data_IF_415034767347
#
_entry.id   IF_415034767347
#
_cell.length_a   1.000
_cell.length_b   1.000
_cell.length_c   1.000
_cell.angle_alpha   90.00
_cell.angle_beta   90.00
_cell.angle_gamma   90.00
#
_symmetry.space_group_name_H-M   'P 1'
#
loop_
_entity.id
_entity.type
_entity.pdbx_description
1 polymer ?
#
# COMPACT_ATOMS: atom_id res chain seq x y z
N UNK A 1 0.84 2.71 -7.26
CA UNK A 1 0.37 2.77 -6.21
C UNK A 1 1.12 4.40 -5.50
N UNK A 2 0.32 5.42 -4.90
CA UNK A 2 0.83 6.18 -3.78
C UNK A 2 -0.43 6.48 -2.71
N UNK A 3 0.25 6.79 -1.33
CA UNK A 3 -0.85 7.48 -0.53
C UNK A 3 -0.58 8.93 -0.27
N UNK A 4 -1.73 10.01 -0.14
CA UNK A 4 -1.79 10.90 0.39
C UNK A 4 -3.06 11.64 1.35
N UNK A 5 -1.94 12.52 2.36
CA UNK A 5 -3.13 13.10 3.16
C UNK A 5 -3.64 14.60 2.80
N UNK A 6 -4.86 14.81 2.07
CA UNK A 6 -5.11 16.19 1.57
C UNK A 6 -5.62 17.25 3.09
N UNK A 7 -5.17 18.03 3.07
CA UNK A 7 -5.31 19.04 4.34
C UNK A 7 -6.08 20.49 3.77
N UNK A 8 -6.58 21.18 4.48
CA UNK A 8 -7.05 22.84 3.68
C UNK A 8 -6.29 23.37 2.59
N UNK A 9 -5.00 23.27 3.22
CA UNK A 9 -4.06 24.41 2.44
C UNK A 9 -3.08 23.53 2.03
N UNK A 10 -3.02 21.97 2.24
CA UNK A 10 -1.22 21.41 1.85
C UNK A 10 -1.89 19.90 1.26
N UNK A 11 -0.57 19.13 0.90
CA UNK A 11 -1.03 18.23 0.04
C UNK A 11 0.27 17.48 0.70
N UNK A 12 -0.03 16.23 1.45
CA UNK A 12 1.72 15.07 1.83
C UNK A 12 1.56 13.96 1.37
N UNK A 13 2.16 13.84 0.31
CA UNK A 13 2.47 12.69 -0.30
C UNK A 13 3.19 11.69 0.45
N UNK A 14 3.02 10.38 0.56
CA UNK A 14 3.87 9.19 0.66
C UNK A 14 4.70 8.52 -0.27
N UNK A 15 5.19 7.99 0.13
CA UNK A 15 6.12 7.25 -1.13
C UNK A 15 5.47 6.23 -1.93
N UNK A 16 5.49 5.90 -2.87
CA UNK A 16 5.22 4.60 -3.92
C UNK A 16 5.51 3.91 -3.62
N UNK A 17 4.64 2.68 -4.24
CA UNK A 17 4.94 1.50 -4.35
C UNK A 17 4.11 0.70 -5.75
N UNK A 18 5.38 -0.40 -5.62
CA UNK A 18 4.56 -1.26 -6.99
C UNK A 18 3.17 -2.12 -6.35
N UNK A 19 2.08 -2.29 -7.23
CA UNK A 19 1.70 -3.83 -6.55
C UNK A 19 1.61 -4.91 -7.32
N UNK A 20 1.69 -5.79 -6.30
CA UNK A 20 1.62 -7.10 -6.88
C UNK A 20 0.09 -7.42 -7.22
N UNK A 21 0.07 -7.72 -8.09
CA UNK A 21 -1.19 -8.14 -8.95
C UNK A 21 -0.96 -9.45 -9.83
N UNK A 22 -2.01 -10.17 -9.31
CA UNK A 22 -2.23 -11.87 -10.27
C UNK A 22 -3.40 -11.79 -10.94
N UNK A 23 -3.50 -11.77 -12.19
CA UNK A 23 -4.07 -11.83 -12.98
C UNK A 23 -5.35 -13.67 -12.75
N UNK A 24 -5.53 -13.95 -12.82
CA UNK A 24 -6.73 -15.18 -12.40
C UNK A 24 -8.11 -14.81 -13.23
N UNK A 25 -7.95 -15.79 -13.69
CA UNK A 25 -9.68 -15.58 -14.44
C UNK A 25 -9.78 -14.49 -15.60
N UNK A 26 -10.34 -13.62 -15.77
CA UNK A 26 -10.33 -12.30 -16.46
C UNK A 26 -10.44 -11.23 -15.43
N UNK A 27 -9.85 -11.73 -13.62
CA UNK A 27 -9.63 -10.54 -13.03
C UNK A 27 -8.44 -10.46 -12.59
N UNK A 28 -7.86 -8.90 -12.11
CA UNK A 28 -6.72 -8.46 -11.44
C UNK A 28 -6.97 -9.06 -9.64
N UNK A 29 -6.54 -9.71 -9.17
CA UNK A 29 -6.33 -9.89 -7.71
C UNK A 29 -4.99 -9.06 -7.23
N UNK A 30 -5.76 -8.19 -5.94
CA UNK A 30 -4.36 -7.53 -5.17
C UNK A 30 -3.86 -8.18 -4.36
N UNK A 31 -2.44 -8.62 -4.36
CA UNK A 31 -1.93 -9.52 -3.72
C UNK A 31 -0.52 -9.07 -3.00
N UNK A 32 -0.73 -7.79 -2.88
CA UNK A 32 0.23 -7.01 -1.96
C UNK A 32 0.90 -5.62 -2.98
N UNK A 33 1.75 -5.37 -1.80
CA UNK A 33 2.65 -4.16 -2.74
C UNK A 33 4.46 -4.07 -2.02
N UNK A 34 5.39 -3.45 -2.78
CA UNK A 34 6.67 -3.56 -2.76
C UNK A 34 6.82 -2.31 -2.62
N UNK A 35 7.52 -1.67 -1.59
CA UNK A 35 7.63 -0.01 -1.66
C UNK A 35 9.14 0.24 -2.11
N UNK A 36 10.21 -1.04 -2.09
CA UNK A 36 11.74 -1.05 -2.33
C UNK A 36 11.65 -0.90 -4.14
N UNK A 37 10.78 -2.41 -4.48
CA UNK A 37 10.52 -2.35 -6.11
C UNK A 37 10.35 -1.00 -6.98
N UNK A 38 10.02 0.28 -6.61
CA UNK A 38 9.70 1.17 -6.98
C UNK A 38 11.17 2.26 -7.59
N UNK A 39 12.25 1.77 -7.34
CA UNK A 39 13.49 2.42 -6.96
C UNK A 39 13.79 1.66 -8.75
N UNK A 40 13.15 0.38 -9.08
CA UNK A 40 13.37 -0.16 -10.39
C UNK A 40 12.75 0.67 -11.36
N UNK A 41 11.88 1.96 -11.33
CA UNK A 41 11.05 2.37 -12.37
C UNK A 41 12.04 3.48 -12.42
N UNK A 42 11.98 4.05 -13.89
CA UNK A 42 12.87 5.09 -14.55
C UNK A 42 12.11 5.74 -13.83
N UNK A 43 13.03 7.25 -13.28
CA UNK A 43 13.12 8.62 -12.75
C UNK A 43 12.31 9.29 -13.10
N UNK A 44 12.17 9.58 -14.43
CA UNK A 44 11.16 10.03 -15.10
C UNK A 44 10.03 10.12 -14.90
N UNK A 45 9.59 8.62 -15.28
CA UNK A 45 7.75 8.04 -15.22
C UNK A 45 7.72 8.37 -13.70
N UNK A 46 8.82 8.21 -12.73
CA UNK A 46 8.22 8.47 -11.81
C UNK A 46 7.70 9.83 -11.10
N UNK A 47 8.59 10.65 -11.70
CA UNK A 47 8.35 12.31 -11.52
C UNK A 47 6.73 12.21 -12.21
N UNK A 48 6.54 11.97 -12.79
CA UNK A 48 5.04 12.00 -14.09
C UNK A 48 4.32 11.49 -13.57
N UNK A 49 4.17 10.66 -12.72
CA UNK A 49 3.57 9.83 -11.55
C UNK A 49 3.16 10.81 -10.40
N UNK A 50 4.63 11.37 -10.02
CA UNK A 50 4.05 12.10 -8.71
C UNK A 50 3.65 13.17 -9.04
N UNK A 51 3.68 13.74 -9.84
CA UNK A 51 3.08 15.32 -10.70
C UNK A 51 1.48 14.79 -11.00
N UNK A 52 1.14 13.48 -11.73
CA UNK A 52 -0.45 13.14 -11.74
C UNK A 52 -0.92 13.29 -10.93
N UNK A 53 -0.16 12.48 -9.49
CA UNK A 53 -1.19 12.50 -7.98
C UNK A 53 -1.34 13.72 -7.73
N UNK A 54 -0.54 14.46 -7.49
CA UNK A 54 -0.29 16.04 -6.84
C UNK A 54 -1.07 16.88 -7.58
N UNK A 55 -1.21 16.54 -9.10
CA UNK A 55 -2.48 17.39 -9.58
C UNK A 55 -4.13 16.46 -9.44
N UNK A 56 -4.22 15.12 -9.03
CA UNK A 56 -5.36 14.58 -8.83
C UNK A 56 -5.54 15.20 -7.20
N UNK A 57 -4.93 14.87 -6.78
CA UNK A 57 -5.01 15.57 -5.13
C UNK A 57 -5.51 17.25 -4.62
N UNK A 58 -4.81 18.10 -5.64
CA UNK A 58 -5.52 19.37 -5.82
C UNK A 58 -6.61 19.50 -6.17
N UNK A 59 -7.11 18.79 -7.08
CA UNK A 59 -8.27 18.65 -7.84
C UNK A 59 -9.82 18.47 -6.48
N UNK A 60 -9.06 17.10 -5.89
CA UNK A 60 -9.80 16.61 -4.99
C UNK A 60 -10.24 17.43 -3.58
N UNK A 61 -8.37 18.16 -3.49
CA UNK A 61 -8.84 19.44 -2.02
C UNK A 61 -9.64 20.40 -2.77
N UNK A 62 -9.54 21.02 -4.14
CA UNK A 62 -10.79 22.21 -4.66
C UNK A 62 -12.14 21.57 -4.60
N UNK A 63 -12.52 20.67 -4.27
CA UNK A 63 -13.66 19.75 -4.41
C UNK A 63 -14.51 19.58 -2.79
N UNK A 64 -13.42 19.78 -2.06
CA UNK A 64 -13.67 19.90 -0.33
C UNK A 64 -13.40 18.68 -0.23
N UNK A 65 -12.56 17.59 -0.58
CA UNK A 65 -12.12 16.47 0.31
C UNK A 65 -11.19 16.84 1.08
N UNK A 66 -10.89 16.04 2.30
CA UNK A 66 -9.98 16.39 3.08
C UNK A 66 -9.75 14.61 3.78
N UNK A 67 -8.23 14.66 4.08
CA UNK A 67 -8.32 13.16 4.76
C UNK A 67 -7.39 12.48 4.29
N UNK A 68 -7.28 11.00 3.94
CA UNK A 68 -6.20 9.78 3.27
C UNK A 68 -7.22 9.70 2.12
N UNK A 69 -6.51 9.61 0.95
CA UNK A 69 -6.66 9.09 -0.45
C UNK A 69 -5.27 7.87 -0.87
N UNK A 70 -5.49 7.04 -1.62
CA UNK A 70 -4.59 6.07 -2.52
C UNK A 70 -5.27 6.42 -3.74
N UNK A 71 -4.04 6.59 -4.57
CA UNK A 71 -4.02 6.96 -6.12
C UNK A 71 -3.23 5.31 -6.66
N UNK A 72 -4.26 4.93 -7.89
CA UNK A 72 -3.61 3.79 -8.15
C UNK A 72 -3.36 4.11 -9.86
N UNK A 73 -2.16 3.44 -10.04
CA UNK A 73 -1.81 3.97 -11.63
C UNK A 73 -1.06 3.28 -12.47
N UNK A 74 -1.01 3.06 -13.68
CA UNK A 74 -0.35 2.10 -13.97
C UNK A 74 0.24 2.98 -15.62
N UNK A 75 1.87 2.28 -15.29
CA UNK A 75 3.03 3.02 -15.95
C UNK A 75 3.26 2.07 -17.46
N UNK A 76 2.85 2.66 -18.55
CA UNK A 76 3.16 1.73 -19.67
C UNK A 76 4.12 2.94 -21.23
N UNK A 77 5.15 2.57 -21.16
CA UNK A 77 5.36 2.97 -22.24
C UNK A 77 5.65 4.41 -22.14
N UNK A 78 6.30 4.39 -20.98
CA UNK A 78 6.74 5.95 -20.27
C UNK A 78 5.60 6.76 -20.00
N UNK A 79 4.67 6.64 -19.87
CA UNK A 79 2.88 7.09 -19.84
C UNK A 79 3.00 6.87 -18.51
N UNK A 80 2.22 7.68 -17.73
CA UNK A 80 0.86 7.42 -16.61
C UNK A 80 -0.38 7.52 -16.73
N UNK A 81 -0.50 6.69 -16.38
CA UNK A 81 -2.77 6.52 -16.38
C UNK A 81 -3.14 6.18 -15.14
N UNK A 82 -3.43 7.59 -14.30
CA UNK A 82 -4.23 7.17 -13.38
C UNK A 82 -5.74 5.81 -13.48
N UNK A 83 -5.59 4.97 -12.52
CA UNK A 83 -6.80 4.06 -12.51
C UNK A 83 -7.88 4.57 -11.81
N UNK A 84 -7.55 4.91 -10.26
CA UNK A 84 -8.31 4.89 -10.08
C UNK A 84 -8.09 5.90 -8.37
N UNK A 85 -9.22 6.44 -7.75
CA UNK A 85 -8.85 7.09 -6.15
C UNK A 85 -9.54 6.47 -5.32
N UNK A 86 -8.97 5.80 -4.53
CA UNK A 86 -9.50 4.76 -3.23
C UNK A 86 -9.37 5.87 -2.05
N UNK A 87 -10.50 7.16 -1.86
CA UNK A 87 -10.65 7.91 -0.78
C UNK A 87 -10.79 6.96 0.73
N UNK A 88 -9.73 6.30 1.22
CA UNK A 88 -9.87 5.36 2.06
C UNK A 88 -8.05 4.94 2.32
N UNK A 89 -8.07 4.25 3.81
CA UNK A 89 -7.02 3.43 3.68
C UNK A 89 -7.07 2.68 2.90
N UNK A 90 -5.33 1.85 2.37
CA UNK A 90 -5.22 0.50 1.57
C UNK A 90 -4.88 -0.53 2.23
N UNK A 91 -4.26 -1.60 1.46
CA UNK A 91 -4.22 -3.03 1.93
C UNK A 91 -2.17 -2.57 2.58
N UNK A 92 -1.72 -1.55 1.82
CA UNK A 92 -0.20 -0.97 1.60
C UNK A 92 0.16 0.10 2.77
N UNK A 93 -0.84 0.59 3.26
CA UNK A 93 -1.29 1.59 4.79
C UNK A 93 -0.53 0.89 5.59
N UNK A 94 -0.50 -0.86 5.80
CA UNK A 94 0.10 -0.88 7.52
C UNK A 94 1.60 -1.07 7.06
N UNK A 95 2.34 -1.19 5.77
CA UNK A 95 3.67 -1.04 5.71
C UNK A 95 4.28 0.55 5.44
N UNK A 96 2.95 1.62 5.26
CA UNK A 96 3.65 2.74 5.48
C UNK A 96 3.57 3.51 7.33
N UNK A 97 2.82 2.63 7.90
CA UNK A 97 2.88 2.78 9.32
C UNK A 97 4.20 2.06 10.00
N UNK A 98 4.73 0.77 9.53
CA UNK A 98 6.02 0.46 10.12
C UNK A 98 6.64 1.28 9.50
N UNK A 99 7.03 1.78 8.70
CA UNK A 99 8.48 2.88 8.30
C UNK A 99 8.19 4.21 9.03
N UNK A 100 6.89 4.92 8.89
CA UNK A 100 6.65 5.38 10.14
C UNK A 100 6.54 5.58 11.57
N UNK A 101 6.75 4.52 12.05
CA UNK A 101 7.08 3.93 13.34
C UNK A 101 8.29 4.08 13.40
N UNK A 102 9.07 3.47 12.54
CA UNK A 102 10.53 3.31 12.29
C UNK A 102 11.44 4.66 12.34
N UNK A 103 10.66 5.83 11.87
CA UNK A 103 11.29 6.94 11.46
C UNK A 103 11.06 7.94 12.96
N UNK A 104 9.87 7.25 13.70
CA UNK A 104 9.45 7.89 14.68
C UNK A 104 8.41 9.27 14.50
N UNK A 105 7.74 8.87 13.44
CA UNK A 105 6.76 9.78 12.76
C UNK A 105 4.89 9.10 13.17
N UNK A 106 4.29 10.07 13.16
CA UNK A 106 2.81 9.55 13.73
C UNK A 106 2.53 8.49 12.27
N UNK A 107 1.28 8.12 12.57
CA UNK A 107 0.78 7.06 11.89
C UNK A 107 0.29 7.68 10.93
N UNK A 108 -0.48 6.72 9.96
CA UNK A 108 -1.34 7.65 8.92
C UNK A 108 -2.81 7.84 9.24
N UNK A 109 -3.18 7.14 10.85
CA UNK A 109 -3.91 7.41 11.27
C UNK A 109 -4.25 9.06 11.86
N UNK A 110 -3.18 9.30 12.13
CA UNK A 110 -2.99 10.43 13.13
C UNK A 110 -2.72 11.84 11.70
N UNK A 111 -2.03 11.22 10.88
CA UNK A 111 -2.32 12.03 10.03
C UNK A 111 -3.62 12.36 9.30
N UNK A 112 -4.18 11.36 9.11
CA UNK A 112 -5.40 11.74 8.30
C UNK A 112 -5.93 12.28 9.91
N UNK A 113 -6.06 11.98 10.40
CA UNK A 113 -7.12 13.05 11.81
C UNK A 113 -6.89 14.44 11.92
N UNK A 114 -5.36 14.81 11.82
CA UNK A 114 -5.00 16.06 11.44
C UNK A 114 -5.81 16.97 10.09
N UNK A 115 -5.96 15.92 9.53
CA UNK A 115 -6.65 16.90 8.32
C UNK A 115 -7.89 17.23 8.34
N UNK A 116 -8.66 17.30 9.29
CA UNK A 116 -10.27 17.20 10.29
C UNK A 116 -10.06 17.93 11.23
N UNK A 117 -8.92 18.33 11.97
CA UNK A 117 -8.10 19.12 12.86
C UNK A 117 -8.15 20.97 12.45
N UNK A 118 -8.77 21.81 12.52
CA UNK A 118 -8.20 23.00 12.19
C UNK A 118 -6.86 23.97 13.56
N UNK A 119 -7.28 23.07 14.25
CA UNK A 119 -6.03 23.92 16.02
C UNK A 119 -5.07 22.71 15.99
N UNK A 120 -4.95 21.94 14.95
CA UNK A 120 -3.80 20.59 15.17
C UNK A 120 -2.54 21.54 14.82
N UNK A 121 -1.53 21.47 14.81
CA UNK A 121 -0.18 21.87 13.78
C UNK A 121 -0.09 20.68 12.81
N UNK A 122 -0.20 20.89 11.56
CA UNK A 122 -0.19 20.07 10.70
C UNK A 122 1.47 19.17 10.34
N UNK A 123 1.94 18.53 10.68
CA UNK A 123 2.92 17.58 10.67
C UNK A 123 3.54 17.12 9.22
N UNK A 124 4.90 17.53 8.78
CA UNK A 124 5.28 16.76 7.62
C UNK A 124 6.37 16.18 7.88
N UNK A 125 7.18 15.40 6.62
CA UNK A 125 8.51 14.93 6.94
C UNK A 125 8.83 14.77 5.24
N UNK A 126 10.48 15.22 4.90
CA UNK A 126 10.97 15.70 4.41
C UNK A 126 11.10 14.26 2.92
N UNK A 127 11.63 13.36 3.72
CA UNK A 127 11.72 12.41 3.63
C UNK A 127 11.15 11.05 4.14
N UNK A 128 10.62 9.79 3.80
CA UNK A 128 10.65 8.85 4.22
C UNK A 128 10.45 7.49 3.49
N UNK A 129 12.18 6.76 4.28
CA UNK A 129 12.33 5.51 3.23
C UNK A 129 10.93 4.18 4.15
N UNK A 130 10.69 3.43 3.15
CA UNK A 130 9.97 2.36 3.53
C UNK A 130 10.51 1.44 2.83
N UNK A 131 11.50 0.40 3.73
CA UNK A 131 12.21 -0.77 3.08
C UNK A 131 10.69 -2.01 3.73
N UNK A 132 9.93 -1.64 3.28
CA UNK A 132 9.23 -2.94 3.32
C UNK A 132 8.26 -3.47 2.06
N UNK A 133 8.24 -4.87 1.89
CA UNK A 133 7.47 -5.30 0.95
C UNK A 133 5.96 -6.14 1.73
N UNK A 134 4.86 -6.42 1.22
CA UNK A 134 3.93 -7.17 2.06
C UNK A 134 3.41 -8.43 0.06
N UNK A 135 3.55 -9.65 0.56
CA UNK A 135 2.71 -10.68 -0.21
C UNK A 135 1.26 -11.16 0.60
N UNK A 136 0.60 -11.18 -0.04
CA UNK A 136 -1.17 -11.53 0.48
C UNK A 136 -0.96 -13.03 -0.27
N UNK A 137 -0.97 -14.22 0.72
CA UNK A 137 -1.58 -15.30 0.17
C UNK A 137 -2.89 -15.85 0.50
N UNK A 138 -3.14 -16.17 -0.81
CA UNK A 138 -4.71 -16.26 -1.50
C UNK A 138 -5.24 -17.84 -1.05
N UNK A 139 -6.53 -18.10 -0.93
CA UNK A 139 -7.16 -19.27 -1.12
C UNK A 139 -6.98 -19.67 -2.53
N UNK A 140 -6.14 -20.81 -3.35
CA UNK A 140 -6.95 -21.20 -4.70
C UNK A 140 -8.55 -21.90 -4.87
N UNK A 141 -8.88 -22.56 -4.13
CA UNK A 141 -10.17 -22.81 -4.14
C UNK A 141 -10.94 -22.89 -2.88
N UNK A 142 -12.20 -23.18 -2.83
CA UNK A 142 -13.64 -23.40 -1.92
C UNK A 142 -12.83 -24.33 -0.72
N UNK A 143 -12.82 -24.02 0.38
CA UNK A 143 -12.50 -24.90 1.45
C UNK A 143 -13.49 -24.60 2.64
N UNK A 144 -12.72 -25.54 4.01
CA UNK A 144 -13.17 -25.25 5.00
C UNK A 144 -11.86 -25.47 6.10
N UNK A 145 -11.71 -24.76 6.93
CA UNK A 145 -10.31 -24.35 7.95
C UNK A 145 -10.57 -25.73 8.36
N UNK A 146 -9.31 -26.77 8.31
CA UNK A 146 -9.56 -27.84 9.27
C UNK A 146 -8.55 -27.64 10.67
N UNK A 147 -7.65 -27.15 10.59
CA UNK A 147 -6.69 -26.64 11.52
C UNK A 147 -6.16 -25.03 11.20
N UNK A 148 -5.80 -24.42 12.90
CA UNK A 148 -5.24 -23.50 12.41
C UNK A 148 -3.74 -23.51 13.08
N UNK A 149 -2.77 -23.62 12.20
CA UNK A 149 -1.61 -23.12 12.53
C UNK A 149 -0.80 -22.13 13.24
N UNK A 150 -0.28 -21.85 14.25
CA UNK A 150 0.62 -20.53 13.90
C UNK A 150 2.29 -21.46 13.56
N UNK A 151 2.07 -20.80 12.01
CA UNK A 151 3.55 -21.07 11.77
C UNK A 151 4.50 -20.41 12.10
N UNK A 152 5.34 -20.98 13.04
CA UNK A 152 6.78 -21.03 13.50
C UNK A 152 7.47 -20.79 12.24
N UNK A 153 7.50 -19.39 11.59
CA UNK A 153 8.30 -19.44 10.62
C UNK A 153 10.08 -19.10 11.66
N UNK A 154 10.88 -19.75 11.21
CA UNK A 154 12.28 -19.78 11.22
C UNK A 154 12.46 -18.23 10.03
N UNK A 155 12.31 -17.17 10.67
CA UNK A 155 12.43 -16.13 9.84
C UNK A 155 14.03 -15.70 9.45
N UNK A 156 13.59 -16.10 8.32
CA UNK A 156 14.96 -15.15 7.30
C UNK A 156 14.82 -14.07 7.74
N UNK A 157 16.10 -14.06 7.86
CA UNK A 157 16.00 -12.25 8.28
C UNK A 157 15.73 -10.73 7.58
N UNK A 158 14.89 -11.52 6.72
CA UNK A 158 14.26 -10.55 5.65
C UNK A 158 12.55 -10.87 6.02
N UNK A 159 11.82 -12.08 6.73
CA UNK A 159 10.51 -11.99 6.49
C UNK A 159 10.45 -11.49 8.21
N UNK A 160 9.70 -9.98 8.54
CA UNK A 160 9.62 -9.91 9.78
C UNK A 160 8.40 -9.84 10.24
N UNK A 161 7.21 -10.46 9.67
CA UNK A 161 5.85 -10.90 10.41
C UNK A 161 4.77 -11.51 9.36
N UNK A 162 4.25 -12.71 9.73
CA UNK A 162 2.97 -13.15 9.08
C UNK A 162 2.09 -12.93 10.18
N UNK A 163 0.99 -12.16 9.13
CA UNK A 163 -0.44 -12.51 10.28
C UNK A 163 -1.51 -13.02 8.99
N UNK A 164 -2.38 -13.88 10.48
CA UNK A 164 -3.50 -14.49 9.57
C UNK A 164 -4.81 -12.94 9.36
N UNK A 165 -5.62 -13.74 8.48
CA UNK A 165 -6.75 -12.59 9.00
C UNK A 165 -7.95 -13.54 10.17
N UNK A 166 -7.42 -13.77 10.81
CA UNK A 166 -8.09 -14.31 11.77
C UNK A 166 -8.97 -15.27 11.38
N UNK A 167 -8.46 -16.12 10.67
CA UNK A 167 -9.10 -17.83 10.77
C UNK A 167 -9.98 -18.44 11.51
N UNK A 168 -10.86 -18.89 11.44
CA UNK A 168 -11.23 -20.19 12.85
C UNK A 168 -11.38 -21.61 12.01
N UNK A 169 -10.81 -22.23 12.99
CA UNK A 169 -11.34 -24.01 12.13
C UNK A 169 -13.11 -24.00 12.16
N UNK A 170 -13.27 -24.92 11.12
CA UNK A 170 -14.67 -24.44 10.56
C UNK A 170 -15.63 -23.48 9.82
N UNK A 171 -14.46 -22.64 9.62
CA UNK A 171 -14.86 -21.75 8.76
C UNK A 171 -14.59 -21.89 7.32
N UNK A 172 -15.08 -21.55 6.51
CA UNK A 172 -15.55 -21.83 4.91
C UNK A 172 -15.12 -20.50 4.40
N UNK A 173 -13.99 -20.82 3.38
CA UNK A 173 -13.34 -20.06 2.71
C UNK A 173 -13.78 -19.72 0.85
N UNK A 174 -14.21 -18.93 0.65
CA UNK A 174 -14.16 -18.46 -0.54
C UNK A 174 -12.88 -18.99 -1.52
N UNK A 175 -12.90 -18.78 -3.02
CA UNK A 175 -11.60 -18.68 -3.76
C UNK A 175 -11.29 -17.19 -3.53
N UNK A 176 -9.93 -17.21 -3.79
CA UNK A 176 -9.18 -15.51 -3.64
C UNK A 176 -9.34 -15.28 -2.27
N UNK A 177 -10.31 -15.55 -1.13
CA UNK A 177 -9.76 -15.38 0.58
C UNK A 177 -8.64 -15.16 0.84
N UNK A 178 -8.42 -13.78 1.39
CA UNK A 178 -6.76 -13.91 2.10
C UNK A 178 -6.81 -14.97 3.39
N UNK A 179 -5.65 -15.41 3.43
CA UNK A 179 -5.24 -16.60 3.93
C UNK A 179 -4.12 -15.92 4.90
N UNK A 180 -3.53 -15.32 4.58
CA UNK A 180 -2.10 -15.04 4.90
C UNK A 180 -1.61 -13.58 4.55
N UNK A 181 -0.88 -12.69 5.80
CA UNK A 181 0.27 -11.59 4.99
C UNK A 181 1.46 -11.62 5.67
N UNK A 182 2.16 -11.86 4.61
CA UNK A 182 3.49 -11.77 4.84
C UNK A 182 4.19 -10.19 4.51
N UNK A 183 5.26 -10.25 5.95
CA UNK A 183 5.65 -8.72 5.39
C UNK A 183 7.25 -8.77 5.60
N UNK A 184 7.92 -8.72 4.50
CA UNK A 184 9.18 -8.80 4.51
C UNK A 184 9.88 -7.04 4.60
N UNK A 185 11.06 -6.93 5.62
CA UNK A 185 12.21 -5.97 5.37
C UNK A 185 13.39 -5.66 4.27
N UNK A 186 12.89 -6.24 2.97
CA UNK A 186 13.76 -6.18 1.82
C UNK A 186 12.16 -6.31 0.34
N UNK A 187 13.34 -5.63 -0.82
CA UNK A 187 11.97 -6.04 -2.11
C UNK A 187 11.60 -7.39 -1.91
N UNK A 188 10.36 -8.11 -2.59
CA UNK A 188 10.35 -9.11 -2.79
C UNK A 188 9.98 -9.07 -4.83
N UNK A 189 10.05 -7.72 -5.31
CA UNK A 189 10.07 -7.72 -6.60
C UNK A 189 10.20 -7.49 -8.01
N UNK A 190 10.82 -8.42 -8.54
CA UNK A 190 11.81 -7.95 -9.77
C UNK A 190 11.44 -7.40 -11.22
N UNK A 191 11.20 -6.20 -11.37
CA UNK A 191 11.19 -5.62 -12.64
C UNK A 191 12.10 -5.82 -13.75
N UNK A 192 11.17 -6.89 -14.82
CA UNK A 192 12.35 -7.14 -16.19
C UNK A 192 11.67 -6.33 -16.69
N UNK A 193 12.53 -5.54 -17.65
CA UNK A 193 12.33 -4.95 -18.84
C UNK A 193 11.46 -5.64 -20.32
N UNK A 194 10.69 -5.57 -20.48
CA UNK A 194 10.70 -6.57 -21.72
C UNK A 194 11.13 -5.71 -22.89
#
# INVERSE_FOLDING_TARGET
>A
NMHAIIYNDDILLFPASIQIMQFHEDKLLYQGADFEAINQIDENDLNTFVENVRKVCKKLQQEGYRGVTGIDAMIVDGQTYILEMNNRFQGSTMLLNLALKDAGLPSMQEFNYEAFCEDVPKRSFNSLEVPYSMFIYMANEKGEVSETHKRNFALESTLIGCYDDGLNVEWKIAPHATLERMVFRTNIVSITPE
#
